data_IF_580469676662
#
_entry.id   IF_580469676662
#
_cell.length_a   1.000
_cell.length_b   1.000
_cell.length_c   1.000
_cell.angle_alpha   90.00
_cell.angle_beta   90.00
_cell.angle_gamma   90.00
#
_symmetry.space_group_name_H-M   'P 1'
#
loop_
_entity.id
_entity.type
_entity.pdbx_description
1 polymer ?
#
# COMPACT_ATOMS: atom_id res chain seq x y z
N UNK A 1 20.46 16.69 40.20
CA UNK A 1 20.65 15.78 40.04
C UNK A 1 19.05 15.24 39.34
N UNK A 2 18.29 15.42 37.75
CA UNK A 2 17.16 15.27 37.73
C UNK A 2 17.38 13.73 37.36
N UNK A 3 16.71 12.78 37.80
CA UNK A 3 16.42 11.37 37.38
C UNK A 3 15.51 11.55 36.00
N UNK A 4 16.14 10.93 34.58
CA UNK A 4 15.38 11.16 33.88
C UNK A 4 14.50 9.62 34.37
N UNK A 5 13.40 9.77 34.43
CA UNK A 5 12.57 9.01 34.08
C UNK A 5 12.60 8.20 32.87
N UNK A 6 12.84 6.67 32.78
CA UNK A 6 13.16 6.11 31.60
C UNK A 6 11.56 4.93 31.77
N UNK A 7 11.07 5.86 31.50
CA UNK A 7 9.50 5.37 31.09
C UNK A 7 9.85 4.31 29.89
N UNK A 8 9.74 3.06 30.30
CA UNK A 8 9.83 1.89 29.44
C UNK A 8 8.28 1.74 28.97
N UNK A 9 7.80 2.53 28.04
CA UNK A 9 6.43 2.17 27.22
C UNK A 9 6.38 0.64 27.17
N UNK A 10 5.73 -0.09 27.50
CA UNK A 10 5.26 -1.37 26.82
C UNK A 10 4.28 -1.08 26.19
N UNK A 11 4.95 -1.21 24.69
CA UNK A 11 3.93 -1.00 23.46
C UNK A 11 2.50 -2.57 24.31
N UNK A 12 1.47 -2.17 24.18
CA UNK A 12 0.66 -3.02 23.82
C UNK A 12 0.39 -3.71 22.91
N UNK A 13 0.24 -5.24 22.98
CA UNK A 13 0.13 -6.57 21.86
C UNK A 13 -0.75 -5.57 20.82
N UNK A 14 -1.76 -5.17 21.07
CA UNK A 14 -2.78 -4.63 20.03
C UNK A 14 -2.21 -3.65 19.24
N UNK A 15 -1.42 -2.62 20.09
CA UNK A 15 -0.74 -1.38 19.07
C UNK A 15 0.39 -1.90 18.15
N UNK A 16 1.14 -3.45 19.03
CA UNK A 16 1.89 -3.72 18.10
C UNK A 16 1.63 -4.44 16.60
N UNK A 17 0.37 -4.80 16.64
CA UNK A 17 -0.28 -5.62 15.49
C UNK A 17 -0.55 -4.49 14.79
N UNK A 18 -1.64 -3.59 14.98
CA UNK A 18 -1.94 -2.11 14.25
C UNK A 18 -0.89 -1.81 13.89
N UNK A 19 -0.14 -1.38 14.27
CA UNK A 19 1.66 -0.89 13.57
C UNK A 19 1.96 -2.06 12.10
N UNK A 20 2.19 -2.82 12.56
CA UNK A 20 2.31 -4.10 11.95
C UNK A 20 1.86 -4.16 10.43
N UNK A 21 0.18 -4.15 10.80
CA UNK A 21 -0.99 -3.50 9.43
C UNK A 21 -0.64 -2.66 8.80
N UNK A 22 -0.45 -1.41 9.47
CA UNK A 22 -0.88 -0.15 8.86
C UNK A 22 0.73 -0.12 7.81
N UNK A 23 2.04 -0.56 8.67
CA UNK A 23 3.08 -0.90 8.09
C UNK A 23 3.11 -1.68 6.45
N UNK A 24 2.02 -2.77 6.69
CA UNK A 24 2.08 -3.70 5.23
C UNK A 24 0.82 -2.72 4.32
N UNK A 25 -0.08 -2.12 4.78
CA UNK A 25 -0.78 -1.04 4.20
C UNK A 25 -0.44 -0.07 3.52
N UNK A 26 0.64 0.36 3.98
CA UNK A 26 1.59 1.34 3.46
C UNK A 26 2.87 1.46 2.24
N UNK A 27 3.07 0.01 2.50
CA UNK A 27 3.33 -0.61 1.36
C UNK A 27 3.03 -1.41 0.37
N UNK A 28 1.78 -1.76 0.56
CA UNK A 28 0.53 -1.83 -0.43
C UNK A 28 0.23 -0.56 -1.47
N UNK A 29 -0.05 0.27 -0.62
CA UNK A 29 -0.44 1.54 -1.13
C UNK A 29 0.72 1.89 -2.29
N UNK A 30 2.37 1.93 -1.59
CA UNK A 30 3.05 1.87 -2.12
C UNK A 30 3.33 1.47 -4.01
N UNK A 31 3.17 -0.08 -3.56
CA UNK A 31 3.63 -1.01 -4.94
C UNK A 31 2.30 -0.50 -6.18
N UNK A 32 1.09 -0.38 -5.68
CA UNK A 32 0.25 0.10 -6.38
C UNK A 32 -0.06 1.70 -6.57
N UNK A 33 0.84 2.40 -5.84
CA UNK A 33 0.85 3.97 -6.92
C UNK A 33 1.64 4.14 -7.86
N UNK A 34 2.92 3.69 -7.87
CA UNK A 34 3.62 4.09 -8.96
C UNK A 34 4.55 2.76 -9.25
N UNK A 35 5.35 2.64 -10.50
CA UNK A 35 6.37 1.24 -10.46
C UNK A 35 7.92 1.32 -8.95
N UNK A 36 7.70 0.01 -8.46
CA UNK A 36 8.83 0.52 -7.50
C UNK A 36 9.96 1.21 -7.47
N UNK A 37 10.69 1.76 -6.78
CA UNK A 37 12.02 2.41 -7.24
C UNK A 37 12.72 1.71 -6.28
N UNK A 38 14.20 2.62 -6.68
CA UNK A 38 15.74 1.89 -6.12
C UNK A 38 15.43 1.48 -4.57
N UNK A 39 15.10 2.66 -3.69
CA UNK A 39 14.98 2.60 -2.67
C UNK A 39 14.44 1.49 -2.05
N UNK A 40 12.74 1.26 -2.46
CA UNK A 40 12.13 0.46 -2.59
C UNK A 40 12.57 -0.80 -2.81
N UNK A 41 13.31 -1.60 -4.01
CA UNK A 41 14.28 -2.75 -4.19
C UNK A 41 15.26 -2.43 -3.06
N UNK A 42 16.46 -1.52 -2.65
CA UNK A 42 17.11 -1.86 -1.68
C UNK A 42 16.76 -1.75 0.00
N UNK A 43 15.11 -1.85 -0.11
CA UNK A 43 14.58 -2.32 1.05
C UNK A 43 14.36 -3.68 1.11
N UNK A 44 13.95 -4.16 0.03
CA UNK A 44 13.42 -5.61 0.12
C UNK A 44 14.86 -6.29 -0.39
N UNK A 45 16.32 -6.06 -0.11
CA UNK A 45 17.30 -6.72 -0.45
C UNK A 45 17.93 -6.80 1.17
N UNK A 46 17.81 -6.14 1.63
CA UNK A 46 18.01 -6.24 3.29
C UNK A 46 16.47 -6.61 4.20
N UNK A 47 15.49 -7.06 3.72
CA UNK A 47 14.35 -7.55 4.29
C UNK A 47 14.64 -8.57 4.89
N UNK A 48 13.46 -8.92 6.18
CA UNK A 48 14.04 -10.18 6.90
C UNK A 48 13.15 -11.07 5.51
N UNK A 49 13.52 -12.74 5.80
CA UNK A 49 12.49 -13.05 5.20
C UNK A 49 11.32 -13.70 5.53
N UNK A 50 11.62 -13.69 6.92
CA UNK A 50 9.86 -13.99 7.52
C UNK A 50 9.20 -12.88 7.61
N UNK A 51 8.53 -14.05 7.45
CA UNK A 51 6.56 -12.89 8.21
C UNK A 51 7.14 -12.19 9.25
N UNK A 52 5.57 -11.45 9.97
CA UNK A 52 5.87 -10.93 11.36
C UNK A 52 5.30 -12.03 12.22
N UNK A 53 4.82 -12.58 11.69
CA UNK A 53 4.28 -13.98 12.42
C UNK A 53 4.51 -15.18 12.29
N UNK A 54 5.18 -16.29 12.01
CA UNK A 54 5.43 -17.44 11.66
C UNK A 54 4.14 -18.19 12.05
N UNK A 55 4.06 -19.07 10.62
CA UNK A 55 2.77 -19.72 10.54
C UNK A 55 1.80 -19.17 10.23
N UNK A 56 1.17 -17.84 10.16
CA UNK A 56 0.55 -17.02 9.50
C UNK A 56 0.30 -17.38 8.17
N UNK A 57 -1.08 -17.19 7.66
CA UNK A 57 -1.91 -16.67 6.41
C UNK A 57 -0.54 -15.95 5.69
N UNK A 58 -0.18 -15.00 6.07
CA UNK A 58 0.45 -13.82 5.52
C UNK A 58 1.92 -14.35 4.79
N UNK A 59 2.48 -15.33 5.45
CA UNK A 59 4.08 -16.17 6.00
C UNK A 59 4.39 -16.29 4.16
N UNK A 60 3.55 -17.45 3.60
CA UNK A 60 3.97 -17.29 2.31
C UNK A 60 4.31 -16.51 1.17
N UNK A 61 2.72 -15.55 1.12
CA UNK A 61 2.86 -14.36 0.12
C UNK A 61 3.57 -13.30 0.30
N UNK A 62 4.10 -13.23 1.74
CA UNK A 62 5.32 -12.59 1.91
C UNK A 62 6.94 -12.73 1.45
N UNK A 63 6.96 -14.32 1.62
CA UNK A 63 8.43 -14.92 0.94
C UNK A 63 8.14 -14.68 -0.36
N UNK A 64 7.41 -15.27 -1.20
CA UNK A 64 7.08 -14.71 -2.77
C UNK A 64 7.30 -13.30 -2.88
N UNK A 65 6.50 -12.20 -2.49
CA UNK A 65 7.13 -11.10 -2.79
C UNK A 65 8.66 -10.89 -2.50
N UNK A 66 9.35 -11.12 -1.56
CA UNK A 66 10.88 -11.23 -0.98
C UNK A 66 11.22 -11.63 -2.54
N UNK A 67 10.87 -12.43 -2.69
CA UNK A 67 12.16 -13.32 -3.39
C UNK A 67 11.46 -12.95 -4.95
N UNK A 68 10.48 -12.54 -5.12
CA UNK A 68 10.13 -11.77 -6.54
C UNK A 68 10.93 -10.48 -6.40
N UNK A 69 11.15 -9.77 -5.43
CA UNK A 69 11.37 -8.59 -5.65
C UNK A 69 13.20 -8.33 -5.73
N UNK A 70 13.59 -9.33 -5.42
CA UNK A 70 15.16 -9.13 -5.28
C UNK A 70 15.26 -10.11 -6.14
N UNK A 71 14.86 -10.99 -7.17
CA UNK A 71 15.16 -11.89 -8.77
C UNK A 71 14.45 -11.11 -9.40
N UNK A 72 13.44 -9.71 -9.62
CA UNK A 72 13.10 -8.66 -10.82
C UNK A 72 14.19 -7.98 -10.65
N UNK A 73 14.59 -7.05 -11.69
CA UNK A 73 15.01 -5.90 -12.38
C UNK A 73 14.33 -4.42 -12.00
N UNK A 74 15.04 -3.41 -11.33
CA UNK A 74 14.04 -2.23 -11.85
C UNK A 74 13.09 -1.80 -12.56
N UNK A 75 13.76 -2.13 -13.73
CA UNK A 75 13.95 -1.72 -15.15
C UNK A 75 12.59 -2.86 -15.79
N UNK A 76 12.56 -3.88 -15.17
CA UNK A 76 11.71 -5.06 -15.92
C UNK A 76 10.59 -4.50 -15.30
N UNK A 77 10.47 -4.69 -13.99
CA UNK A 77 9.20 -4.58 -12.79
C UNK A 77 8.46 -3.20 -13.00
N UNK A 78 9.36 -1.75 -13.64
CA UNK A 78 8.83 -1.43 -14.32
C UNK A 78 7.84 -1.25 -15.45
N UNK A 79 8.84 -1.49 -16.61
CA UNK A 79 7.67 -2.29 -17.66
C UNK A 79 6.66 -3.18 -17.55
N UNK A 80 6.63 -4.31 -16.51
CA UNK A 80 5.51 -4.68 -16.38
C UNK A 80 4.17 -3.89 -15.48
N UNK A 81 4.87 -2.90 -15.07
CA UNK A 81 3.86 -1.77 -14.44
C UNK A 81 3.04 -1.14 -15.47
N UNK A 82 4.05 -0.58 -16.40
CA UNK A 82 3.45 0.55 -17.06
C UNK A 82 2.81 -0.47 -18.14
N UNK A 83 2.75 -1.85 -18.32
CA UNK A 83 2.08 -2.53 -19.51
C UNK A 83 0.74 -3.13 -18.74
N UNK A 84 0.65 -3.27 -17.55
CA UNK A 84 -0.64 -3.19 -16.75
C UNK A 84 -1.87 -2.61 -15.99
N UNK A 85 -0.78 -1.36 -15.68
CA UNK A 85 -1.79 -0.21 -14.93
C UNK A 85 -2.00 0.96 -15.44
N UNK A 86 -0.90 1.57 -16.81
CA UNK A 86 -0.67 2.67 -17.56
C UNK A 86 -1.27 2.30 -19.08
N UNK A 87 -0.42 1.46 -19.57
CA UNK A 87 -0.77 1.50 -21.34
C UNK A 87 -0.90 2.58 -22.16
N UNK A 88 -0.80 2.34 -23.13
CA UNK A 88 -0.85 2.83 -24.35
C UNK A 88 -2.78 2.84 -24.87
N UNK A 89 -3.17 4.12 -23.94
CA UNK A 89 -4.66 4.67 -24.48
C UNK A 89 -5.75 3.90 -22.96
N UNK A 90 -5.57 2.43 -23.01
CA UNK A 90 -6.21 2.08 -22.06
C UNK A 90 -5.64 1.00 -21.19
N UNK A 91 -5.28 0.97 -19.93
CA UNK A 91 -4.52 0.06 -19.05
C UNK A 91 -5.67 -1.52 -19.39
N UNK A 92 -4.88 -2.24 -19.09
CA UNK A 92 -5.54 -3.59 -18.84
C UNK A 92 -5.88 -3.64 -17.46
N UNK A 93 -5.43 -3.18 -16.79
CA UNK A 93 -6.10 -3.21 -15.06
C UNK A 93 -6.08 -1.91 -14.65
N UNK A 94 -7.53 -1.77 -14.47
CA UNK A 94 -8.05 -0.14 -13.75
C UNK A 94 -7.93 -0.35 -12.01
N UNK A 95 -7.02 0.58 -11.55
CA UNK A 95 -7.19 1.03 -10.09
C UNK A 95 -7.85 1.43 -9.49
N UNK A 96 -9.11 1.36 -9.76
CA UNK A 96 -10.62 2.36 -8.90
C UNK A 96 -11.51 1.74 -8.66
N UNK A 97 -11.69 1.38 -7.81
CA UNK A 97 -12.88 1.20 -7.04
C UNK A 97 -14.23 1.59 -7.66
N UNK A 98 -14.81 2.43 -8.13
CA UNK A 98 -15.68 2.46 -8.58
C UNK A 98 -16.00 2.04 -9.83
N UNK A 99 -14.88 2.25 -11.08
CA UNK A 99 -14.84 1.33 -11.88
C UNK A 99 -15.41 -0.58 -11.93
N UNK A 100 -14.41 -1.25 -11.08
CA UNK A 100 -15.06 -2.35 -10.22
C UNK A 100 -16.64 -2.77 -9.58
N UNK A 101 -16.86 -1.48 -9.12
CA UNK A 101 -18.14 -1.54 -8.49
C UNK A 101 -19.12 -1.58 -9.23
N UNK A 102 -19.15 -0.65 -10.12
CA UNK A 102 -20.16 0.22 -11.22
C UNK A 102 -19.54 0.32 -12.96
N UNK A 103 -19.17 -0.82 -13.31
CA UNK A 103 -18.46 -0.73 -14.34
C UNK A 103 -17.95 0.75 -15.31
N UNK A 104 -17.88 1.74 -14.29
CA UNK A 104 -17.47 3.18 -14.95
C UNK A 104 -16.37 4.02 -13.73
N UNK A 105 -15.50 4.53 -14.06
CA UNK A 105 -15.13 5.70 -13.44
C UNK A 105 -16.12 6.71 -13.14
N UNK A 106 -15.59 7.21 -11.54
CA UNK A 106 -16.65 8.41 -11.23
C UNK A 106 -17.97 8.43 -10.70
N UNK A 107 -18.12 7.27 -10.19
CA UNK A 107 -19.31 6.47 -10.58
C UNK A 107 -20.02 6.91 -8.72
N UNK A 108 -20.99 6.47 -8.61
CA UNK A 108 -21.75 6.34 -7.24
C UNK A 108 -20.81 5.84 -6.01
N UNK A 109 -20.31 4.73 -6.68
CA UNK A 109 -19.01 4.16 -4.99
C UNK A 109 -18.44 5.73 -4.78
N UNK A 110 -17.69 6.31 -5.95
CA UNK A 110 -16.80 7.39 -5.00
C UNK A 110 -17.65 8.44 -4.37
N UNK A 111 -18.81 8.36 -4.83
CA UNK A 111 -19.59 9.58 -4.22
C UNK A 111 -19.50 9.04 -2.80
N UNK A 112 -20.22 7.65 -2.46
CA UNK A 112 -20.42 6.86 -1.03
C UNK A 112 -19.05 7.14 -0.41
N UNK A 113 -17.90 6.67 -0.98
CA UNK A 113 -16.41 6.63 -0.51
C UNK A 113 -15.95 8.06 0.32
N UNK A 114 -16.18 9.38 -0.65
CA UNK A 114 -16.03 11.00 -0.29
C UNK A 114 -16.90 11.22 1.38
N UNK A 115 -18.41 10.66 1.21
CA UNK A 115 -19.06 10.71 2.58
C UNK A 115 -18.43 10.66 3.47
N UNK A 116 -17.83 8.65 3.36
CA UNK A 116 -17.46 7.87 4.78
C UNK A 116 -16.19 9.01 5.08
N UNK A 117 -15.30 9.25 3.93
CA UNK A 117 -14.04 9.89 4.42
C UNK A 117 -14.46 11.20 4.78
N UNK A 118 -15.40 12.13 4.67
CA UNK A 118 -15.69 13.46 5.11
C UNK A 118 -15.86 13.10 6.76
N UNK A 119 -16.76 12.03 7.25
CA UNK A 119 -16.97 11.75 8.26
C UNK A 119 -15.93 11.17 9.38
N UNK A 120 -14.58 11.03 8.57
CA UNK A 120 -13.14 10.64 9.71
C UNK A 120 -12.50 11.86 9.45
N UNK A 121 -13.18 13.31 8.65
CA UNK A 121 -12.18 14.53 8.90
C UNK A 121 -11.36 13.99 7.44
N UNK A 122 -11.63 12.84 6.73
CA UNK A 122 -9.99 12.93 5.52
C UNK A 122 -11.11 13.64 4.06
N UNK A 123 -9.64 14.12 3.52
CA UNK A 123 -10.12 14.30 2.24
C UNK A 123 -8.84 14.17 1.47
N UNK A 124 -9.60 14.34 0.33
CA UNK A 124 -8.08 14.28 -0.88
C UNK A 124 -7.22 15.55 -1.01
N UNK A 125 -5.68 15.27 -1.05
CA UNK A 125 -5.09 16.32 -1.51
C UNK A 125 -5.35 16.62 -2.96
N UNK A 126 -5.31 18.54 -3.19
CA UNK A 126 -5.94 18.87 -4.43
C UNK A 126 -4.67 18.92 -5.35
N UNK A 127 -3.68 18.71 -4.50
CA UNK A 127 -2.27 18.34 -5.46
C UNK A 127 -2.52 17.06 -6.34
N UNK A 128 -3.11 15.93 -5.84
CA UNK A 128 -3.18 15.25 -6.62
C UNK A 128 -3.73 14.40 -7.70
N UNK A 129 -3.67 14.15 -8.51
CA UNK A 129 -4.55 13.77 -9.84
C UNK A 129 -5.83 12.67 -9.71
N UNK A 130 -5.27 12.06 -8.92
CA UNK A 130 -5.91 10.32 -8.71
C UNK A 130 -7.68 10.23 -7.85
N UNK A 131 -8.38 10.04 -8.11
CA UNK A 131 -9.59 9.71 -7.01
C UNK A 131 -9.12 9.15 -5.96
N UNK A 132 -10.28 9.49 -4.46
CA UNK A 132 -10.22 8.73 -3.84
C UNK A 132 -10.54 7.22 -3.77
N UNK A 133 -11.00 6.55 -4.70
CA UNK A 133 -11.23 5.03 -5.15
C UNK A 133 -10.42 4.41 -5.67
N UNK A 134 -9.15 5.67 -5.81
CA UNK A 134 -7.90 4.23 -6.02
C UNK A 134 -7.40 3.70 -5.43
N UNK A 135 -6.90 2.28 -5.40
CA UNK A 135 -6.66 1.49 -4.57
C UNK A 135 -5.45 1.23 -3.66
N UNK A 136 -4.66 2.56 -3.76
CA UNK A 136 -3.52 2.88 -3.42
C UNK A 136 -4.20 3.85 -1.86
N UNK A 137 -4.71 4.78 -2.43
CA UNK A 137 -5.49 5.79 -1.22
C UNK A 137 -6.48 4.67 -0.44
N UNK A 138 -6.90 3.55 -0.98
CA UNK A 138 -7.86 2.72 0.53
C UNK A 138 -6.97 2.20 0.86
N UNK A 139 -5.77 2.27 0.47
CA UNK A 139 -4.60 1.31 1.54
C UNK A 139 -4.07 2.17 2.71
N UNK A 140 -4.59 3.66 2.35
CA UNK A 140 -3.31 4.27 3.16
C UNK A 140 -4.65 4.96 4.45
N UNK A 141 -6.22 4.60 4.10
CA UNK A 141 -7.10 4.97 5.08
C UNK A 141 -6.97 3.81 6.50
#
# INVERSE_FOLDING_TARGET
MSRADNEIRLIDRDEGEELQRAELYGLLARLWFAPPDAALFEQFAVAVTEAPQRGSFLEAPWQDLVAAMRTIGEQAAGDEYEALFIGIGKPDILLYGSHHMAGALNERPLVALRTDLAELGLARDATIGETEDHVSFLFEV
#
